data_IF_799743491637
#
_entry.id   IF_799743491637
#
_cell.length_a   1.000
_cell.length_b   1.000
_cell.length_c   1.000
_cell.angle_alpha   90.00
_cell.angle_beta   90.00
_cell.angle_gamma   90.00
#
_symmetry.space_group_name_H-M   'P 1'
#
loop_
_entity.id
_entity.type
_entity.pdbx_description
1 polymer ?
#
# COMPACT_ATOMS: atom_id res chain seq x y z
N UNK A 1 -44.87 53.80 -17.30
CA UNK A 1 -44.96 52.44 -17.14
C UNK A 1 -43.53 51.37 -16.99
N UNK A 2 -43.71 50.51 -15.48
CA UNK A 2 -42.47 50.27 -15.47
C UNK A 2 -42.38 49.03 -15.85
N UNK A 3 -42.08 48.25 -16.59
CA UNK A 3 -41.57 46.80 -17.18
C UNK A 3 -40.87 46.15 -15.81
N UNK A 4 -41.45 45.42 -14.99
CA UNK A 4 -40.37 44.17 -14.00
C UNK A 4 -39.87 43.57 -14.82
N UNK A 5 -38.78 43.09 -15.27
CA UNK A 5 -37.74 42.30 -15.58
C UNK A 5 -37.72 40.98 -14.11
N UNK A 6 -38.17 39.93 -14.06
CA UNK A 6 -37.94 38.79 -13.47
C UNK A 6 -36.72 37.93 -14.12
N UNK A 7 -35.23 38.07 -13.64
CA UNK A 7 -34.36 37.29 -13.78
C UNK A 7 -34.93 36.07 -13.11
N UNK A 8 -35.04 34.70 -13.54
CA UNK A 8 -34.89 33.57 -13.13
C UNK A 8 -33.51 32.56 -13.24
N UNK A 9 -33.00 32.87 -12.08
CA UNK A 9 -31.64 32.29 -11.73
C UNK A 9 -31.61 31.12 -11.47
N UNK A 10 -31.41 30.28 -12.69
CA UNK A 10 -31.32 28.69 -12.51
C UNK A 10 -30.14 28.65 -12.20
N UNK A 11 -30.16 28.17 -11.03
CA UNK A 11 -28.72 27.46 -10.25
C UNK A 11 -28.66 25.96 -10.65
N UNK A 12 -27.83 25.89 -11.33
CA UNK A 12 -27.14 24.50 -11.91
C UNK A 12 -26.64 23.56 -10.79
N UNK A 13 -27.22 22.96 -9.83
CA UNK A 13 -26.11 22.51 -8.94
C UNK A 13 -25.50 20.78 -9.52
N UNK A 14 -24.48 20.95 -9.84
CA UNK A 14 -23.51 20.08 -10.62
C UNK A 14 -23.02 19.36 -9.32
N UNK A 15 -23.89 18.01 -9.64
CA UNK A 15 -23.29 17.05 -8.35
C UNK A 15 -22.24 16.48 -8.93
N UNK A 16 -21.14 16.70 -8.24
CA UNK A 16 -19.87 15.51 -8.59
C UNK A 16 -20.03 14.22 -8.24
N UNK A 17 -20.30 13.67 -8.90
CA UNK A 17 -20.42 12.35 -8.96
C UNK A 17 -19.01 11.66 -8.31
N UNK A 18 -18.78 11.36 -7.42
CA UNK A 18 -17.88 10.57 -6.60
C UNK A 18 -17.68 9.09 -7.08
N UNK A 19 -17.36 8.96 -8.17
CA UNK A 19 -16.60 7.06 -9.02
C UNK A 19 -15.93 6.62 -7.61
N UNK A 20 -16.59 5.91 -6.99
CA UNK A 20 -16.06 5.34 -5.94
C UNK A 20 -15.16 4.03 -6.65
N UNK A 21 -14.28 4.25 -6.99
CA UNK A 21 -13.69 3.17 -7.86
C UNK A 21 -13.47 1.87 -6.74
N UNK A 22 -14.25 1.00 -6.51
CA UNK A 22 -14.43 -0.05 -5.94
C UNK A 22 -13.24 -1.22 -6.37
N UNK A 23 -11.98 -0.81 -6.07
CA UNK A 23 -10.77 -1.94 -5.70
C UNK A 23 -11.08 -3.20 -5.68
N UNK A 24 -11.06 -3.98 -6.70
CA UNK A 24 -11.39 -5.38 -5.90
C UNK A 24 -9.91 -5.53 -4.66
N UNK A 25 -9.82 -5.94 -3.84
CA UNK A 25 -8.67 -6.29 -2.79
C UNK A 25 -8.16 -5.94 -2.05
N UNK A 26 -8.45 -4.03 -2.18
CA UNK A 26 -7.25 -3.32 -1.45
C UNK A 26 -8.10 -2.42 -0.52
N UNK A 27 -7.89 -2.39 0.50
CA UNK A 27 -8.58 -1.47 1.14
C UNK A 27 -7.62 -0.22 1.19
N UNK A 28 -8.22 0.48 0.25
CA UNK A 28 -6.92 1.85 0.12
C UNK A 28 -7.92 3.20 1.68
N UNK A 29 -6.88 3.79 1.90
CA UNK A 29 -7.14 4.42 2.80
C UNK A 29 -8.45 5.26 2.60
N UNK A 30 -9.30 5.54 3.09
CA UNK A 30 -10.58 6.56 3.31
C UNK A 30 -9.85 7.67 2.86
N UNK A 31 -10.81 8.23 1.64
CA UNK A 31 -10.52 9.87 1.47
C UNK A 31 -10.21 10.55 2.58
N UNK A 32 -8.79 11.46 2.43
CA UNK A 32 -8.17 12.14 3.06
C UNK A 32 -7.16 11.37 4.45
N UNK A 33 -7.51 10.31 4.59
CA UNK A 33 -6.79 9.79 5.38
C UNK A 33 -4.93 9.09 4.98
N UNK A 34 -3.99 9.50 5.36
CA UNK A 34 -2.69 9.32 5.27
C UNK A 34 -2.38 7.84 4.85
N UNK A 35 -1.44 6.86 4.70
CA UNK A 35 -0.96 5.85 4.54
C UNK A 35 -0.65 5.39 6.37
N UNK A 36 -0.11 6.07 6.64
CA UNK A 36 0.68 6.16 8.16
C UNK A 36 -0.82 6.02 8.99
N UNK A 37 -1.47 6.99 8.87
CA UNK A 37 -3.07 6.66 9.57
C UNK A 37 -3.76 5.51 9.47
N UNK A 38 -3.83 5.09 8.16
CA UNK A 38 -4.84 3.70 8.09
C UNK A 38 -3.75 2.85 8.60
N UNK A 39 -2.28 2.80 8.40
CA UNK A 39 -1.83 2.02 9.09
C UNK A 39 -1.93 1.60 10.52
N UNK A 40 -1.82 2.71 11.47
CA UNK A 40 -2.03 2.90 12.73
C UNK A 40 -3.02 1.88 13.56
N UNK A 41 -4.52 2.01 11.81
CA UNK A 41 -5.59 1.36 12.74
C UNK A 41 -5.35 -0.07 12.41
N UNK A 42 -4.37 -0.80 11.86
CA UNK A 42 -4.58 -1.98 11.45
C UNK A 42 -3.98 -3.26 12.57
N UNK A 43 -3.76 -2.77 14.11
CA UNK A 43 -3.15 -3.12 15.43
C UNK A 43 -1.69 -3.50 14.84
N UNK A 44 -0.96 -2.05 14.86
CA UNK A 44 0.41 -2.30 14.13
C UNK A 44 1.21 -3.27 15.71
N UNK A 45 1.64 -4.73 15.17
CA UNK A 45 2.39 -5.29 16.01
C UNK A 45 4.10 -4.96 16.12
N UNK A 46 5.19 -5.11 17.22
CA UNK A 46 6.46 -5.19 16.68
C UNK A 46 6.55 -6.68 16.32
N UNK A 47 7.74 -6.06 15.33
CA UNK A 47 7.99 -7.22 14.36
C UNK A 47 9.77 -7.13 13.91
N UNK A 48 10.43 -8.01 14.50
CA UNK A 48 12.33 -8.05 13.88
C UNK A 48 12.27 -7.80 12.55
N UNK A 49 13.14 -7.31 12.01
CA UNK A 49 13.51 -7.29 10.53
C UNK A 49 13.67 -8.36 10.03
N UNK A 50 14.61 -9.37 10.61
CA UNK A 50 15.04 -10.55 10.39
C UNK A 50 14.06 -11.13 10.11
N UNK A 51 12.70 -11.46 11.03
CA UNK A 51 11.77 -12.11 10.82
C UNK A 51 11.04 -11.53 9.44
N UNK A 52 11.04 -10.85 9.04
CA UNK A 52 10.19 -10.57 8.25
C UNK A 52 11.56 -10.93 6.04
N UNK A 53 12.43 -10.89 6.45
CA UNK A 53 13.19 -11.59 5.79
C UNK A 53 12.61 -12.65 4.90
N UNK A 54 12.78 -13.05 3.68
CA UNK A 54 12.35 -14.52 3.01
C UNK A 54 10.78 -14.59 3.07
N UNK A 55 9.90 -13.74 3.59
CA UNK A 55 8.91 -14.30 3.73
C UNK A 55 8.28 -13.88 2.38
N UNK A 56 6.55 -14.61 2.09
CA UNK A 56 6.58 -14.69 0.84
C UNK A 56 5.21 -13.59 0.73
N UNK A 57 5.19 -12.47 0.04
CA UNK A 57 4.35 -11.33 -0.27
C UNK A 57 3.24 -11.56 -1.06
N UNK A 58 1.78 -11.61 -0.39
CA UNK A 58 0.68 -11.97 -1.30
C UNK A 58 -0.12 -10.74 -1.37
N UNK A 59 -0.58 -10.86 -3.22
CA UNK A 59 -1.90 -10.35 -3.24
C UNK A 59 -2.89 -10.18 -2.26
N UNK A 60 -3.76 -8.68 -1.79
CA UNK A 60 -5.09 -9.41 -1.38
C UNK A 60 -5.78 -9.79 -1.98
N UNK A 61 -6.37 -10.20 -0.92
CA UNK A 61 -8.02 -11.45 -1.18
C UNK A 61 -7.85 -12.41 -2.16
N UNK A 62 -8.49 -13.43 -1.69
CA UNK A 62 -8.80 -14.99 -1.76
C UNK A 62 -8.32 -15.54 -3.02
N UNK A 63 -7.07 -15.04 -4.26
CA UNK A 63 -6.16 -15.77 -4.92
C UNK A 63 -4.98 -16.45 -4.16
N UNK A 64 -4.51 -15.66 -2.95
CA UNK A 64 -3.47 -16.35 -2.41
C UNK A 64 -2.00 -16.01 -3.39
N UNK A 65 -2.37 -15.12 -4.54
CA UNK A 65 -1.09 -15.01 -5.35
C UNK A 65 -0.02 -14.41 -4.44
N UNK A 66 0.87 -14.89 -4.65
CA UNK A 66 2.69 -14.85 -4.61
C UNK A 66 3.23 -13.04 -5.30
N UNK A 67 3.34 -12.18 -4.71
CA UNK A 67 3.51 -11.48 -6.09
C UNK A 67 5.33 -11.13 -5.42
N UNK A 68 6.03 -11.48 -4.65
CA UNK A 68 7.28 -11.93 -4.69
C UNK A 68 7.72 -12.14 -3.21
N UNK A 69 8.80 -11.97 -2.64
CA UNK A 69 9.57 -11.98 -1.68
C UNK A 69 10.21 -10.97 -0.92
N UNK A 70 10.23 -11.13 0.44
CA UNK A 70 10.93 -9.50 1.27
C UNK A 70 12.58 -10.37 0.79
N UNK A 71 13.51 -9.16 0.32
CA UNK A 71 14.45 -9.03 0.58
C UNK A 71 15.41 -8.31 1.10
N UNK A 72 15.19 -7.02 1.76
CA UNK A 72 15.59 -6.20 2.45
C UNK A 72 14.32 -5.39 2.75
N UNK A 73 15.40 -4.56 4.39
CA UNK A 73 14.04 -3.45 4.76
C UNK A 73 15.09 -2.32 5.20
N UNK A 74 14.71 -1.38 4.22
CA UNK A 74 15.33 0.43 4.15
C UNK A 74 14.65 1.88 5.01
N UNK A 75 15.22 2.24 5.19
CA UNK A 75 14.84 3.27 5.30
C UNK A 75 15.19 4.27 4.14
N UNK A 76 14.11 5.08 3.83
CA UNK A 76 14.62 6.52 2.81
C UNK A 76 14.87 7.84 3.40
N UNK A 77 14.94 8.61 2.56
CA UNK A 77 15.61 9.46 2.83
C UNK A 77 15.05 10.75 4.05
N UNK A 78 13.35 10.15 3.81
CA UNK A 78 12.36 11.04 4.59
C UNK A 78 12.23 9.78 5.90
N UNK A 79 12.98 8.68 6.40
CA UNK A 79 13.01 8.06 7.31
C UNK A 79 11.87 7.49 7.09
N UNK A 80 11.14 6.86 6.40
CA UNK A 80 10.37 5.49 6.09
C UNK A 80 10.75 4.35 5.58
N UNK A 81 10.06 3.99 6.38
CA UNK A 81 10.42 2.23 6.33
C UNK A 81 10.09 1.57 4.94
N UNK A 82 11.15 0.71 4.23
CA UNK A 82 10.09 0.51 3.03
C UNK A 82 11.00 -1.44 3.33
N UNK A 83 9.90 -2.07 2.82
CA UNK A 83 9.88 -3.13 2.33
C UNK A 83 10.54 -3.86 0.76
N UNK A 84 11.58 -4.17 0.51
CA UNK A 84 12.32 -4.15 -0.67
C UNK A 84 12.02 -5.67 -0.95
N UNK A 85 10.82 -6.08 -2.31
CA UNK A 85 10.58 -6.92 -2.52
C UNK A 85 10.60 -7.44 -4.10
N UNK A 86 11.61 -8.47 -4.56
CA UNK A 86 11.42 -9.19 -5.55
C UNK A 86 9.99 -9.20 -6.30
N UNK A 87 9.28 -7.86 -7.16
CA UNK A 87 8.19 -8.49 -7.47
C UNK A 87 8.33 -8.97 -9.35
N UNK A 88 6.89 -9.54 -9.57
CA UNK A 88 6.62 -10.16 -10.37
C UNK A 88 7.78 -11.49 -10.69
N UNK A 89 7.95 -11.60 -12.17
CA UNK A 89 8.50 -13.07 -12.53
C UNK A 89 7.73 -14.54 -12.54
N UNK A 90 8.52 -15.16 -14.00
CA UNK A 90 7.79 -16.30 -13.46
C UNK A 90 9.01 -16.82 -13.32
N UNK A 91 8.79 -18.22 -12.22
CA UNK A 91 10.35 -18.80 -11.68
C UNK A 91 11.46 -18.33 -11.58
N UNK A 92 11.20 -16.77 -10.95
CA UNK A 92 12.40 -16.51 -10.63
C UNK A 92 13.31 -15.20 -11.91
N UNK A 93 12.63 -15.70 -12.98
CA UNK A 93 13.14 -14.99 -13.67
C UNK A 93 12.08 -14.00 -14.33
N UNK A 94 12.92 -12.52 -14.37
CA UNK A 94 12.02 -11.13 -15.18
C UNK A 94 11.57 -10.28 -13.95
N UNK A 95 11.64 -11.16 -12.82
CA UNK A 95 11.18 -9.97 -11.38
C UNK A 95 12.43 -8.89 -11.29
N UNK A 96 11.83 -7.54 -10.25
CA UNK A 96 12.38 -6.59 -10.26
C UNK A 96 12.37 -6.09 -8.89
N UNK A 97 13.41 -6.02 -8.38
CA UNK A 97 13.10 -5.03 -6.73
C UNK A 97 12.35 -3.80 -6.69
N UNK A 98 11.40 -3.90 -6.15
CA UNK A 98 10.31 -2.74 -5.82
C UNK A 98 10.72 -2.32 -4.58
N UNK A 99 10.71 -1.20 -3.73
CA UNK A 99 10.51 -0.96 -2.40
C UNK A 99 9.14 -0.13 -1.70
N UNK A 100 8.22 -1.05 -1.17
CA UNK A 100 7.05 -0.70 -0.69
C UNK A 100 7.16 -0.25 0.57
N UNK A 101 6.01 1.05 0.87
CA UNK A 101 5.95 1.30 2.40
C UNK A 101 5.65 -0.03 3.22
N UNK A 102 5.88 -0.11 4.74
CA UNK A 102 5.94 -0.98 5.14
C UNK A 102 4.34 -0.52 6.17
N UNK A 103 3.60 0.71 5.57
CA UNK A 103 2.47 1.04 6.35
C UNK A 103 1.11 0.38 4.97
N UNK A 104 1.65 -0.11 4.31
CA UNK A 104 0.99 -0.23 3.15
C UNK A 104 0.71 -2.09 2.87
N UNK A 105 1.51 -2.59 3.81
CA UNK A 105 1.42 -3.64 4.40
C UNK A 105 1.03 -4.51 5.67
N UNK A 106 1.04 -5.81 5.24
CA UNK A 106 -0.02 -6.49 7.31
C UNK A 106 0.83 -7.34 7.17
N UNK A 107 1.13 -8.57 8.39
CA UNK A 107 1.35 -9.88 8.98
C UNK A 107 0.49 -10.48 8.51
N UNK A 108 0.22 -11.96 7.64
CA UNK A 108 -0.64 -12.72 7.60
C UNK A 108 0.03 -14.05 7.70
N UNK A 109 0.17 -14.65 9.07
CA UNK A 109 0.53 -15.63 10.12
C UNK A 109 1.81 -15.71 8.88
N UNK A 110 2.60 -16.40 8.69
CA UNK A 110 4.28 -16.31 8.22
C UNK A 110 4.47 -15.63 7.11
N UNK A 111 3.51 -14.79 6.12
CA UNK A 111 3.43 -14.12 4.79
C UNK A 111 3.31 -12.78 5.48
N UNK A 112 3.12 -11.95 4.55
CA UNK A 112 2.95 -10.31 4.00
C UNK A 112 2.08 -10.38 3.39
N UNK A 113 1.10 -9.27 3.43
CA UNK A 113 -0.15 -9.00 2.33
C UNK A 113 0.11 -7.74 2.18
N UNK A 114 0.08 -6.84 0.87
CA UNK A 114 0.00 -5.64 0.21
C UNK A 114 -1.16 -4.89 0.40
N UNK A 115 -1.93 -4.33 0.94
CA UNK A 115 -3.03 -3.90 1.34
C UNK A 115 -3.53 -2.54 0.94
N UNK A 116 -2.84 -1.98 0.53
CA UNK A 116 -3.00 -0.48 0.03
C UNK A 116 -2.48 -0.14 -1.45
N UNK A 117 -1.93 -1.07 -1.99
CA UNK A 117 -1.63 -0.91 -3.55
C UNK A 117 -2.26 -2.28 -4.48
N UNK A 118 -2.76 -2.36 -5.49
CA UNK A 118 -3.00 -3.26 -6.52
C UNK A 118 -1.51 -3.70 -7.33
N UNK A 119 -1.74 -5.10 -7.46
CA UNK A 119 -0.61 -5.41 -8.63
C UNK A 119 -0.26 -4.41 -9.41
N UNK A 120 -1.20 -3.98 -10.48
CA UNK A 120 -1.16 -2.80 -11.77
C UNK A 120 -0.41 -1.21 -10.98
N UNK A 121 -0.91 -1.19 -9.92
CA UNK A 121 -0.46 -0.02 -9.46
C UNK A 121 1.61 -0.30 -8.94
N UNK A 122 1.30 -1.42 -8.15
CA UNK A 122 2.85 -2.02 -8.07
C UNK A 122 3.92 -1.75 -9.71
N UNK A 123 2.99 -2.63 -10.42
CA UNK A 123 3.71 -2.57 -11.74
C UNK A 123 4.26 -1.44 -12.21
N UNK A 124 3.83 -0.10 -11.56
CA UNK A 124 4.24 1.38 -11.87
C UNK A 124 5.40 1.91 -11.17
N UNK A 125 5.49 1.10 -10.26
CA UNK A 125 6.30 1.18 -8.97
C UNK A 125 8.01 1.17 -10.03
N UNK A 126 8.82 2.75 -9.19
CA UNK A 126 10.07 2.14 -9.71
C UNK A 126 11.23 0.80 -9.19
N UNK A 127 11.93 0.53 -10.25
CA UNK A 127 12.85 -0.57 -9.99
C UNK A 127 13.36 0.13 -8.67
N UNK A 128 13.75 -0.71 -7.66
CA UNK A 128 14.57 -0.04 -6.34
C UNK A 128 16.02 0.19 -6.52
N UNK A 129 16.42 1.19 -6.19
CA UNK A 129 18.18 1.22 -6.52
C UNK A 129 18.78 1.61 -4.92
N UNK A 130 19.45 1.19 -4.37
CA UNK A 130 19.61 1.84 -3.28
C UNK A 130 20.54 3.19 -2.79
N UNK A 131 21.17 3.63 -3.80
CA UNK A 131 21.23 4.98 -3.77
C UNK A 131 20.39 5.75 -2.66
N UNK A 132 20.41 6.44 -1.48
CA UNK A 132 19.16 7.34 -0.93
C UNK A 132 18.78 6.28 0.03
N UNK A 133 18.80 5.42 0.53
CA UNK A 133 18.04 4.33 1.35
C UNK A 133 19.34 3.86 2.22
N UNK A 134 19.02 3.66 3.44
CA UNK A 134 19.72 2.47 4.76
C UNK A 134 19.12 1.27 4.93
N UNK A 135 20.07 0.49 5.18
CA UNK A 135 19.56 -0.74 5.00
C UNK A 135 19.09 -0.77 7.12
N UNK A 136 18.37 -1.40 7.15
CA UNK A 136 17.55 -1.28 8.16
C UNK A 136 18.04 -2.83 9.02
N UNK A 137 19.21 -2.42 10.33
CA UNK A 137 19.52 -3.77 11.04
C UNK A 137 18.25 -5.16 11.02
N UNK A 138 18.73 -6.48 11.03
CA UNK A 138 17.87 -7.59 11.15
C UNK A 138 17.19 -7.53 12.51
N UNK A 139 18.23 -7.16 13.69
CA UNK A 139 17.82 -6.64 15.44
C UNK A 139 16.99 -6.03 15.42
N UNK A 140 16.98 -4.63 14.69
CA UNK A 140 15.79 -3.56 14.46
C UNK A 140 14.23 -4.60 14.84
N UNK A 141 13.50 -3.63 15.89
CA UNK A 141 12.19 -3.85 16.05
C UNK A 141 11.45 -2.52 15.24
N UNK A 142 10.19 -3.22 14.18
CA UNK A 142 9.74 -2.16 13.72
C UNK A 142 7.89 -2.67 14.18
N UNK A 143 7.51 -1.73 13.15
CA UNK A 143 5.46 -1.82 13.14
C UNK A 143 5.18 -2.06 12.34
N UNK A 144 4.31 -3.47 12.33
CA UNK A 144 4.25 -4.03 10.61
C UNK A 144 2.25 -4.42 11.55
N UNK A 145 1.57 -3.53 10.79
CA UNK A 145 -0.15 -3.82 10.29
C UNK A 145 -0.56 -5.69 10.91
N UNK A 146 -1.48 -6.10 11.21
CA UNK A 146 -2.32 -7.37 10.91
C UNK A 146 -2.78 -7.32 10.41
N UNK A 147 -3.14 -8.43 9.36
CA UNK A 147 -4.48 -8.48 8.27
C UNK A 147 -5.58 -9.16 9.43
N UNK A 148 -6.66 -8.36 9.14
CA UNK A 148 -7.97 -8.44 9.61
C UNK A 148 -8.35 -10.23 9.36
N UNK A 149 -8.82 -11.07 10.70
CA UNK A 149 -9.18 -12.19 9.94
C UNK A 149 -10.81 -12.49 9.27
N UNK A 150 -10.51 -12.61 7.63
CA UNK A 150 -11.86 -12.78 7.52
C UNK A 150 -12.81 -13.97 7.72
N UNK A 151 -13.57 -12.96 8.30
CA UNK A 151 -14.65 -14.38 8.89
C UNK A 151 -15.63 -14.65 7.85
#
# INVERSE_FOLDING_TARGET
MASLRLLFVCGMLAGAAHAQSTTPGGMLPPPGMSLAESAAMRFPQPVRVGDLLGREVLRPVESQDVLGRVRRVVRDRNGQIMVVINFGGFLGFGSRPIAVPVDAMVLLGQDMEIVAFTPKQLQQFPTFSPPGSTDVPDDTIIKVGLAKPSH
#
